data_IF_325310012126
#
_entry.id   IF_325310012126
#
_cell.length_a   1.000
_cell.length_b   1.000
_cell.length_c   1.000
_cell.angle_alpha   90.00
_cell.angle_beta   90.00
_cell.angle_gamma   90.00
#
_symmetry.space_group_name_H-M   'P 1'
#
loop_
_entity.id
_entity.type
_entity.pdbx_description
1 polymer ?
#
# COMPACT_ATOMS: atom_id res chain seq x y z
N UNK A 1 -17.18 25.53 -3.26
CA UNK A 1 -17.51 24.15 -3.67
C UNK A 1 -19.06 24.43 -4.61
N UNK A 2 -19.28 25.53 -5.03
CA UNK A 2 -20.48 25.82 -6.09
C UNK A 2 -20.20 25.57 -7.83
N UNK A 3 -18.73 25.55 -7.98
CA UNK A 3 -18.32 25.67 -9.24
C UNK A 3 -18.19 24.82 -9.75
N UNK A 4 -17.65 23.45 -8.92
CA UNK A 4 -17.67 22.13 -9.49
C UNK A 4 -18.74 21.45 -9.68
N UNK A 5 -19.81 21.68 -8.76
CA UNK A 5 -21.00 20.95 -9.27
C UNK A 5 -21.62 21.34 -10.91
N UNK A 6 -21.48 22.28 -10.71
CA UNK A 6 -21.46 23.27 -12.51
C UNK A 6 -21.36 22.22 -13.50
N UNK A 7 -20.21 21.87 -13.57
CA UNK A 7 -18.78 21.01 -14.09
C UNK A 7 -18.36 19.70 -14.69
N UNK A 8 -19.18 19.49 -13.54
CA UNK A 8 -18.34 18.14 -13.07
C UNK A 8 -19.32 17.21 -12.23
N UNK A 9 -19.03 15.53 -12.51
CA UNK A 9 -20.57 14.94 -11.71
C UNK A 9 -19.02 14.22 -10.42
N UNK A 10 -19.27 13.98 -9.45
CA UNK A 10 -19.07 13.18 -8.27
C UNK A 10 -18.35 11.78 -8.92
N UNK A 11 -17.61 11.53 -8.23
CA UNK A 11 -16.69 10.03 -9.07
C UNK A 11 -16.97 9.01 -7.65
N UNK A 12 -17.04 7.37 -7.80
CA UNK A 12 -16.15 6.96 -6.75
C UNK A 12 -14.92 6.64 -6.36
N UNK A 13 -13.93 7.20 -7.08
CA UNK A 13 -12.31 7.37 -7.20
C UNK A 13 -12.15 8.70 -5.86
N UNK A 14 -11.10 7.91 -5.20
CA UNK A 14 -10.10 9.27 -4.51
C UNK A 14 -9.21 9.91 -4.77
N UNK A 15 -9.22 10.77 -4.24
CA UNK A 15 -7.41 11.54 -4.57
C UNK A 15 -6.71 11.06 -3.72
N UNK A 16 -5.29 10.51 -4.35
CA UNK A 16 -4.27 9.74 -4.12
C UNK A 16 -3.64 10.60 -2.83
N UNK A 17 -3.65 11.87 -3.20
CA UNK A 17 -3.01 13.01 -2.16
C UNK A 17 -3.77 13.30 -0.89
N UNK A 18 -4.75 13.44 -1.02
CA UNK A 18 -5.62 14.61 0.33
C UNK A 18 -6.68 13.69 0.52
N UNK A 19 -7.26 12.14 0.06
CA UNK A 19 -8.06 11.42 0.42
C UNK A 19 -9.16 11.67 0.40
N UNK A 20 -9.83 12.86 -0.67
CA UNK A 20 -10.87 13.39 -0.68
C UNK A 20 -11.76 12.73 -1.91
N UNK A 21 -13.08 12.93 -2.54
CA UNK A 21 -13.56 12.42 -3.47
C UNK A 21 -12.98 13.10 -4.95
N UNK A 22 -13.37 12.55 -5.67
CA UNK A 22 -12.40 13.28 -6.98
C UNK A 22 -14.16 13.03 -8.01
N UNK A 23 -14.02 14.49 -8.49
CA UNK A 23 -14.89 15.10 -9.20
C UNK A 23 -14.74 14.92 -10.92
N UNK A 24 -15.70 13.82 -11.67
CA UNK A 24 -14.97 13.68 -13.42
C UNK A 24 -16.05 15.10 -13.97
N UNK A 25 -14.81 15.54 -14.84
CA UNK A 25 -15.11 17.04 -15.22
C UNK A 25 -15.80 16.51 -16.18
N UNK A 26 -16.91 16.83 -16.70
CA UNK A 26 -18.07 16.03 -17.99
C UNK A 26 -17.74 16.98 -19.16
N UNK A 27 -17.63 15.95 -20.61
CA UNK A 27 -17.56 16.99 -21.78
C UNK A 27 -15.83 17.23 -21.99
N UNK A 28 -15.16 16.83 -21.19
CA UNK A 28 -13.88 17.09 -22.01
C UNK A 28 -13.54 15.17 -22.15
N UNK A 29 -12.11 15.72 -22.90
CA UNK A 29 -11.59 14.43 -23.58
C UNK A 29 -9.81 14.92 -23.32
N UNK A 30 -9.06 13.98 -22.91
CA UNK A 30 -9.10 12.58 -22.42
C UNK A 30 -10.01 13.16 -20.50
N UNK A 31 -10.55 11.84 -20.54
CA UNK A 31 -11.47 11.95 -19.04
C UNK A 31 -10.76 12.61 -18.31
N UNK A 32 -11.06 13.52 -17.55
CA UNK A 32 -10.34 14.56 -16.66
C UNK A 32 -10.72 14.37 -15.17
N UNK A 33 -10.31 14.04 -13.75
CA UNK A 33 -10.73 14.28 -12.50
C UNK A 33 -9.65 15.60 -11.82
N UNK A 34 -10.89 16.31 -10.60
CA UNK A 34 -10.57 17.11 -9.37
C UNK A 34 -10.92 16.91 -8.31
N UNK A 35 -9.92 16.81 -7.42
CA UNK A 35 -10.50 17.04 -6.01
C UNK A 35 -10.66 18.40 -5.56
N UNK A 36 -11.22 18.61 -4.44
CA UNK A 36 -11.79 20.06 -3.58
C UNK A 36 -11.02 20.60 -3.34
N UNK A 37 -10.09 20.24 -3.20
CA UNK A 37 -8.23 21.14 -3.10
C UNK A 37 -7.61 21.40 -4.26
N UNK A 38 -8.16 21.22 -5.28
CA UNK A 38 -7.65 21.12 -6.78
C UNK A 38 -6.50 20.32 -7.30
N UNK A 39 -6.25 18.88 -6.69
CA UNK A 39 -5.40 18.27 -7.79
C UNK A 39 -5.88 17.69 -8.83
N UNK A 40 -5.45 17.65 -10.19
CA UNK A 40 -6.14 17.55 -11.27
C UNK A 40 -5.58 16.06 -11.28
N UNK A 41 -6.37 14.92 -12.21
CA UNK A 41 -5.88 13.83 -13.04
C UNK A 41 -6.36 13.65 -14.47
N UNK A 42 -5.66 13.01 -15.37
CA UNK A 42 -6.17 12.44 -15.93
C UNK A 42 -6.73 10.58 -15.58
N UNK A 43 -7.99 10.34 -16.70
CA UNK A 43 -7.73 8.32 -16.14
C UNK A 43 -6.56 8.01 -16.31
N UNK A 44 -5.37 7.93 -17.12
CA UNK A 44 -3.81 7.35 -17.42
C UNK A 44 -3.47 8.06 -16.24
N UNK A 45 -3.27 8.67 -16.05
CA UNK A 45 -2.31 9.63 -14.44
C UNK A 45 -2.93 9.08 -12.85
N UNK A 46 -4.00 8.57 -13.42
CA UNK A 46 -4.81 7.79 -12.38
C UNK A 46 -4.39 6.42 -11.78
N UNK A 47 -4.72 5.75 -12.98
CA UNK A 47 -3.51 4.38 -13.09
C UNK A 47 -2.41 4.15 -12.71
N UNK A 48 -1.18 5.04 -13.13
CA UNK A 48 -0.22 4.65 -12.83
C UNK A 48 0.07 5.26 -11.71
N UNK A 49 -0.56 6.54 -10.96
CA UNK A 49 -0.69 6.79 -9.62
C UNK A 49 -1.49 5.76 -8.46
N UNK A 50 -2.16 4.54 -8.90
CA UNK A 50 -2.77 3.84 -8.42
C UNK A 50 -1.74 2.45 -8.09
N UNK A 51 -0.87 1.87 -9.43
CA UNK A 51 0.17 1.69 -9.26
C UNK A 51 1.62 2.35 -8.03
N UNK A 52 1.76 3.06 -8.32
CA UNK A 52 2.83 3.58 -6.94
C UNK A 52 2.19 3.36 -5.95
N UNK A 53 0.54 3.70 -5.26
CA UNK A 53 0.46 3.49 -3.99
C UNK A 53 0.01 2.03 -3.77
N UNK A 54 -0.08 0.90 -4.94
CA UNK A 54 0.21 -0.67 -4.46
C UNK A 54 1.99 -0.79 -3.74
N UNK A 55 2.46 -0.34 -4.68
CA UNK A 55 3.76 -0.36 -4.23
C UNK A 55 4.29 0.00 -3.45
N UNK A 56 3.72 1.72 -2.60
CA UNK A 56 4.40 2.14 -1.33
C UNK A 56 3.06 1.04 -0.07
N UNK A 57 2.16 0.31 -0.36
CA UNK A 57 1.39 -0.42 0.04
C UNK A 57 2.00 -1.81 0.93
N UNK A 58 2.26 -2.42 -0.73
CA UNK A 58 3.50 -3.63 -0.38
C UNK A 58 4.58 -3.48 0.54
N UNK A 59 5.16 -2.38 0.08
CA UNK A 59 6.63 -1.71 0.55
C UNK A 59 6.66 -1.59 2.51
N UNK A 60 5.06 -0.72 2.64
CA UNK A 60 5.33 -1.22 4.04
C UNK A 60 4.33 -2.09 4.58
N UNK A 61 3.96 -3.03 4.38
CA UNK A 61 3.27 -4.42 4.73
C UNK A 61 4.71 -5.74 4.84
N UNK A 62 6.06 -5.40 3.72
CA UNK A 62 6.99 -6.04 4.03
C UNK A 62 7.63 -5.64 5.33
N UNK A 63 7.90 -4.47 5.23
CA UNK A 63 8.71 -3.48 6.68
C UNK A 63 7.86 -3.56 7.53
N UNK A 64 6.74 -3.81 7.79
CA UNK A 64 6.09 -4.61 8.94
C UNK A 64 5.95 -5.98 9.58
N UNK A 65 6.13 -6.42 8.28
CA UNK A 65 6.43 -7.76 8.89
C UNK A 65 7.87 -8.25 9.05
N UNK A 66 9.10 -7.59 8.24
CA UNK A 66 10.34 -7.68 9.37
C UNK A 66 10.23 -7.07 10.52
N UNK A 67 9.63 -5.93 10.79
CA UNK A 67 9.86 -5.45 12.01
C UNK A 67 8.99 -6.30 13.16
N UNK A 68 7.88 -7.17 12.99
CA UNK A 68 7.67 -8.16 13.53
C UNK A 68 8.42 -9.54 13.76
N UNK A 69 8.78 -10.17 12.42
CA UNK A 69 10.18 -10.58 12.54
C UNK A 69 10.87 -10.44 13.88
N UNK A 70 11.68 -9.72 13.40
CA UNK A 70 12.71 -9.25 14.62
C UNK A 70 12.38 -9.20 16.25
N UNK A 71 10.92 -8.61 16.59
CA UNK A 71 10.42 -8.27 17.41
C UNK A 71 10.14 -10.03 18.15
N UNK A 72 9.87 -10.96 17.27
CA UNK A 72 9.51 -12.65 17.39
C UNK A 72 11.14 -13.41 18.05
N UNK A 73 11.75 -12.65 17.31
CA UNK A 73 12.79 -13.44 17.81
C UNK A 73 13.41 -13.16 18.74
N UNK A 74 13.61 -11.54 19.16
CA UNK A 74 13.63 -11.06 20.52
C UNK A 74 13.26 -11.49 21.69
N UNK A 75 11.91 -11.59 21.35
CA UNK A 75 11.14 -12.38 22.51
C UNK A 75 11.29 -14.15 22.94
N UNK A 76 11.60 -14.68 21.63
CA UNK A 76 12.36 -16.24 21.93
C UNK A 76 13.16 -16.12 22.62
N UNK A 77 14.20 -15.39 22.71
CA UNK A 77 15.92 -15.12 22.97
C UNK A 77 15.40 -14.97 24.42
N UNK A 78 14.62 -13.70 24.91
CA UNK A 78 14.04 -13.60 26.30
C UNK A 78 13.33 -15.19 26.76
N UNK A 79 12.85 -15.81 26.27
CA UNK A 79 11.98 -16.95 26.66
C UNK A 79 12.70 -17.79 26.54
N UNK A 80 13.81 -18.17 26.11
CA UNK A 80 15.02 -18.82 26.57
C UNK A 80 16.28 -18.67 27.62
N UNK A 81 16.23 -17.23 28.17
CA UNK A 81 16.40 -16.86 29.15
C UNK A 81 16.16 -17.59 30.42
N UNK A 82 14.78 -16.83 30.28
CA UNK A 82 13.98 -17.58 31.56
C UNK A 82 13.54 -18.83 31.49
N UNK A 83 14.02 -19.73 30.41
CA UNK A 83 13.67 -20.98 30.62
C UNK A 83 12.48 -21.64 29.79
N UNK A 84 11.28 -20.43 29.31
CA UNK A 84 10.53 -21.44 28.84
C UNK A 84 10.32 -21.89 27.76
N UNK A 85 10.63 -22.80 27.31
CA UNK A 85 11.28 -23.34 26.34
C UNK A 85 9.94 -23.39 24.97
N UNK A 86 8.63 -23.80 25.52
CA UNK A 86 7.67 -24.20 24.88
C UNK A 86 7.25 -22.84 23.96
N UNK A 87 7.43 -21.50 24.66
CA UNK A 87 6.49 -20.63 24.33
C UNK A 87 7.59 -19.47 23.38
N UNK A 88 9.30 -20.03 23.55
CA UNK A 88 10.46 -19.34 22.71
C UNK A 88 10.66 -20.06 21.48
N UNK A 89 10.20 -21.75 21.53
CA UNK A 89 9.24 -22.19 20.00
C UNK A 89 8.46 -21.71 19.56
N UNK A 90 7.40 -21.52 19.84
CA UNK A 90 5.97 -20.66 19.51
C UNK A 90 6.68 -19.62 18.83
N UNK A 91 6.83 -18.71 19.38
CA UNK A 91 7.59 -17.05 19.09
C UNK A 91 8.77 -17.21 17.61
N UNK A 92 9.61 -18.26 17.61
CA UNK A 92 10.75 -18.52 16.75
C UNK A 92 9.64 -19.38 15.47
N UNK A 93 8.37 -19.88 15.31
CA UNK A 93 7.75 -20.41 14.71
C UNK A 93 6.99 -19.26 13.70
N UNK A 94 6.35 -18.33 14.62
CA UNK A 94 5.72 -17.19 14.44
C UNK A 94 6.72 -16.24 13.73
N UNK A 95 8.22 -15.94 14.27
CA UNK A 95 8.82 -15.61 13.44
C UNK A 95 8.94 -16.16 11.67
N UNK A 96 9.30 -17.20 12.17
CA UNK A 96 9.58 -18.07 10.11
C UNK A 96 8.17 -17.57 9.76
N UNK A 97 7.24 -17.41 10.22
CA UNK A 97 5.75 -17.29 9.04
C UNK A 97 5.92 -15.41 8.95
N UNK A 98 6.20 -14.98 9.53
CA UNK A 98 6.16 -13.57 9.42
C UNK A 98 7.58 -13.37 8.04
N UNK A 99 8.62 -13.58 8.16
CA UNK A 99 10.00 -13.93 7.34
C UNK A 99 9.18 -14.64 5.98
N UNK A 100 8.43 -15.24 5.68
CA UNK A 100 7.85 -15.97 4.71
C UNK A 100 6.66 -15.45 4.13
N UNK A 101 5.98 -14.84 4.90
CA UNK A 101 5.09 -13.53 4.07
C UNK A 101 5.42 -12.49 4.00
N UNK A 102 6.57 -12.52 3.96
CA UNK A 102 7.82 -10.79 3.11
C UNK A 102 8.05 -11.51 2.44
N UNK A 103 8.52 -12.64 2.45
CA UNK A 103 9.21 -13.18 1.09
C UNK A 103 8.02 -13.57 -0.18
N UNK A 104 7.35 -13.58 0.02
CA UNK A 104 5.77 -14.02 -0.69
C UNK A 104 5.54 -12.51 -1.29
N UNK A 105 6.07 -11.32 -0.71
CA UNK A 105 5.52 -9.81 -1.12
C UNK A 105 6.54 -9.45 -2.04
N UNK A 106 7.79 -9.86 -1.68
CA UNK A 106 9.14 -9.21 -2.14
C UNK A 106 9.52 -9.79 -3.73
N UNK A 107 8.61 -11.13 -3.83
CA UNK A 107 8.62 -11.74 -5.13
C UNK A 107 7.37 -10.94 -5.67
N UNK A 108 5.94 -10.53 -4.79
CA UNK A 108 4.99 -9.70 -6.13
C UNK A 108 5.69 -8.83 -6.65
N UNK A 109 6.54 -8.09 -5.88
CA UNK A 109 7.19 -6.45 -6.48
C UNK A 109 8.20 -6.61 -7.12
N UNK A 110 8.99 -7.95 -7.33
CA UNK A 110 10.54 -8.37 -8.38
C UNK A 110 9.53 -9.03 -10.21
N UNK A 111 8.41 -9.15 -9.57
CA UNK A 111 7.76 -9.21 -11.14
C UNK A 111 7.27 -8.32 -11.73
N UNK A 112 6.57 -7.05 -11.04
CA UNK A 112 6.34 -5.90 -11.54
C UNK A 112 6.97 -4.91 -11.96
N UNK A 113 8.72 -4.87 -11.38
CA UNK A 113 9.35 -4.11 -11.85
C UNK A 113 9.43 -4.53 -13.76
N UNK A 114 9.87 -5.39 -13.64
CA UNK A 114 9.97 -6.16 -14.84
C UNK A 114 9.36 -6.09 -15.92
N UNK A 115 7.84 -4.75 -15.75
CA UNK A 115 7.05 -4.75 -16.85
C UNK A 115 6.39 -3.27 -16.79
N UNK A 116 7.37 -2.47 -16.22
CA UNK A 116 7.55 -0.72 -15.84
C UNK A 116 8.45 -0.20 -16.75
N UNK A 117 9.70 -1.52 -17.74
CA UNK A 117 10.56 -0.73 -18.72
C UNK A 117 10.30 -0.72 -19.95
N UNK A 118 9.39 -0.10 -20.55
CA UNK A 118 8.78 -0.02 -22.09
C UNK A 118 8.77 1.65 -22.16
#
# INVERSE_FOLDING_TARGET
>A
MDNLARLAKPSTFTCPECHGTLWEIQDLRPQRFRCHTGHAYTAASLVTLQDDKVEDAVWSAMRALHEREMLLRTMAEEALLHKHVELAAEYTAQAGKAHEDAEVLRRLMTHKTSGHQK
#
